data_IF_402962319994
#
_entry.id   IF_402962319994
#
_cell.length_a   1.000
_cell.length_b   1.000
_cell.length_c   1.000
_cell.angle_alpha   90.00
_cell.angle_beta   90.00
_cell.angle_gamma   90.00
#
_symmetry.space_group_name_H-M   'P 1'
#
loop_
_entity.id
_entity.type
_entity.pdbx_description
1 polymer ?
#
# COMPACT_ATOMS: atom_id res chain seq x y z
N UNK A 1 -3.63 -6.55 -6.71
CA UNK A 1 -3.27 -6.46 -7.87
C UNK A 1 -4.09 -5.09 -8.25
N UNK A 2 -3.45 -4.26 -9.10
CA UNK A 2 -3.88 -2.98 -9.62
C UNK A 2 -4.05 -3.26 -11.04
N UNK A 3 -5.26 -3.25 -12.16
CA UNK A 3 -4.74 -2.98 -13.13
C UNK A 3 -4.39 -0.88 -13.60
N UNK A 4 -4.36 -0.23 -12.80
CA UNK A 4 -3.55 0.92 -12.86
C UNK A 4 -2.23 0.70 -13.40
N UNK A 5 -2.15 0.15 -12.22
CA UNK A 5 -0.09 -0.49 -11.89
C UNK A 5 0.07 -1.56 -13.02
N UNK A 6 -0.78 -2.47 -13.45
CA UNK A 6 -0.36 -3.06 -14.45
C UNK A 6 -0.05 -4.58 -14.33
N UNK A 7 0.53 -5.66 -15.14
CA UNK A 7 0.49 -7.18 -14.35
C UNK A 7 1.51 -7.21 -13.63
N UNK A 8 2.93 -6.41 -14.22
CA UNK A 8 4.38 -6.82 -13.96
C UNK A 8 4.50 -6.45 -12.50
N UNK A 9 3.93 -4.97 -11.88
CA UNK A 9 3.73 -4.57 -11.12
C UNK A 9 2.98 -5.48 -10.02
N UNK A 10 1.72 -5.72 -10.18
CA UNK A 10 1.47 -6.38 -9.56
C UNK A 10 1.73 -7.92 -8.82
N UNK A 11 2.36 -8.10 -9.89
CA UNK A 11 2.67 -9.93 -9.90
C UNK A 11 4.06 -9.40 -8.46
N UNK A 12 4.77 -8.75 -8.54
CA UNK A 12 5.68 -8.42 -7.66
C UNK A 12 5.49 -8.20 -6.57
N UNK A 13 4.63 -7.22 -6.92
CA UNK A 13 3.84 -6.73 -4.78
C UNK A 13 3.23 -8.09 -4.23
N UNK A 14 2.55 -8.89 -5.36
CA UNK A 14 1.97 -9.89 -4.80
C UNK A 14 2.78 -11.22 -4.66
N UNK A 15 3.87 -11.44 -5.08
CA UNK A 15 5.21 -12.29 -4.46
C UNK A 15 5.56 -11.66 -3.45
N UNK A 16 5.82 -10.39 -3.53
CA UNK A 16 6.77 -9.95 -1.96
C UNK A 16 5.88 -10.22 -0.65
N UNK A 17 4.58 -10.09 -0.71
CA UNK A 17 3.51 -10.13 0.30
C UNK A 17 3.69 -11.38 0.69
N UNK A 18 3.26 -12.22 -0.38
CA UNK A 18 3.67 -14.06 -0.35
C UNK A 18 5.14 -14.13 0.53
N UNK A 19 6.19 -13.89 0.32
CA UNK A 19 7.37 -14.11 0.72
C UNK A 19 6.97 -13.59 2.36
N UNK A 20 6.74 -12.19 2.35
CA UNK A 20 6.59 -11.46 3.40
C UNK A 20 5.85 -12.55 4.93
N UNK A 21 4.54 -12.89 4.37
CA UNK A 21 3.89 -13.93 4.83
C UNK A 21 4.19 -15.12 5.63
N UNK A 22 5.10 -16.07 4.68
CA UNK A 22 6.06 -17.20 4.55
C UNK A 22 7.10 -16.79 5.80
N UNK A 23 7.88 -15.75 5.73
CA UNK A 23 9.03 -15.23 6.69
C UNK A 23 8.45 -15.21 7.52
N UNK A 24 7.16 -14.45 8.04
CA UNK A 24 6.79 -14.31 9.50
C UNK A 24 6.52 -15.48 9.93
N UNK A 25 6.31 -16.69 9.29
CA UNK A 25 5.60 -17.78 10.21
C UNK A 25 7.69 -18.45 10.31
N UNK A 26 7.92 -18.68 9.54
CA UNK A 26 9.39 -18.63 9.93
C UNK A 26 10.57 -18.09 10.83
N UNK A 27 10.43 -16.63 10.88
CA UNK A 27 11.08 -16.04 12.09
C UNK A 27 10.19 -16.07 13.62
N UNK A 28 9.19 -16.33 13.30
CA UNK A 28 8.57 -16.38 15.31
C UNK A 28 8.69 -17.10 15.89
N UNK A 29 9.58 -18.67 15.96
CA UNK A 29 10.33 -19.39 16.80
C UNK A 29 11.48 -18.46 17.27
N UNK A 30 12.10 -17.91 16.62
CA UNK A 30 12.89 -16.50 16.68
C UNK A 30 12.74 -15.53 17.57
N UNK A 31 11.52 -14.79 17.83
CA UNK A 31 11.03 -13.92 18.48
C UNK A 31 11.45 -12.86 17.45
N UNK A 32 10.82 -12.97 15.91
CA UNK A 32 10.76 -11.93 14.87
C UNK A 32 9.93 -11.79 14.21
N UNK A 33 9.27 -10.70 14.64
CA UNK A 33 7.82 -10.14 13.85
C UNK A 33 8.36 -9.57 12.39
N UNK A 34 8.25 -9.69 11.31
CA UNK A 34 7.73 -9.47 10.08
C UNK A 34 6.17 -9.28 9.64
N UNK A 35 6.20 -7.99 9.23
CA UNK A 35 4.81 -7.35 9.26
C UNK A 35 4.70 -6.49 8.16
N UNK A 36 3.87 -6.57 7.13
CA UNK A 36 3.11 -6.20 5.94
C UNK A 36 2.42 -5.57 5.80
N UNK A 37 2.99 -3.79 5.29
CA UNK A 37 2.37 -2.63 5.43
C UNK A 37 1.25 -2.44 4.04
N UNK A 38 0.36 -2.27 3.68
CA UNK A 38 -0.42 -2.45 2.25
C UNK A 38 -1.06 -0.90 2.57
N UNK A 39 -0.85 0.07 2.33
CA UNK A 39 -1.24 1.39 2.04
C UNK A 39 -2.11 1.31 1.13
N UNK A 40 -3.50 2.13 0.75
CA UNK A 40 -3.59 2.53 -0.01
C UNK A 40 -3.25 3.86 -0.58
N UNK A 41 -3.94 4.87 -1.19
CA UNK A 41 -3.09 6.11 -1.77
C UNK A 41 -2.86 7.25 -0.67
N UNK A 42 -1.68 7.20 -0.91
CA UNK A 42 -0.81 8.65 0.33
C UNK A 42 -0.48 9.67 -0.45
N UNK A 43 -1.29 10.71 -0.31
CA UNK A 43 -0.19 12.07 -0.96
C UNK A 43 1.05 12.07 -0.45
N UNK A 44 1.77 11.64 -1.53
CA UNK A 44 3.12 11.88 -1.71
C UNK A 44 3.62 12.47 -2.99
N UNK A 45 5.37 12.86 -3.46
CA UNK A 45 5.39 13.30 -4.94
C UNK A 45 4.73 12.22 -5.63
N UNK A 46 5.26 10.83 -5.99
CA UNK A 46 5.07 9.86 -6.44
C UNK A 46 3.35 10.24 -7.26
N UNK A 47 2.45 10.89 -6.75
CA UNK A 47 1.03 11.43 -7.12
C UNK A 47 1.55 12.30 -8.92
N UNK A 48 2.23 13.14 -8.92
CA UNK A 48 3.10 13.86 -10.02
C UNK A 48 3.23 12.94 -10.93
N UNK A 49 3.72 11.63 -10.79
CA UNK A 49 4.27 10.75 -12.32
C UNK A 49 2.80 9.72 -12.28
N UNK A 50 1.86 10.08 -12.05
CA UNK A 50 0.49 9.10 -12.44
C UNK A 50 0.00 9.82 -13.83
N UNK A 51 -0.12 8.84 -14.64
CA UNK A 51 -1.31 9.30 -16.31
C UNK A 51 -2.03 10.59 -15.84
N UNK A 52 -2.86 10.55 -15.41
CA UNK A 52 -3.80 11.33 -14.53
C UNK A 52 -3.33 12.08 -12.95
N UNK A 53 -2.77 13.21 -13.43
CA UNK A 53 -2.29 13.76 -11.44
C UNK A 53 -3.66 14.09 -10.73
N UNK A 54 -3.66 13.92 -10.11
CA UNK A 54 -4.63 14.16 -8.46
C UNK A 54 -4.16 15.68 -8.84
N UNK A 55 -5.40 16.21 -8.50
CA UNK A 55 -5.82 18.20 -8.05
C UNK A 55 -5.56 17.84 -6.65
N UNK A 56 -5.72 19.14 -5.94
CA UNK A 56 -5.46 19.56 -4.38
C UNK A 56 -6.55 19.02 -3.82
N UNK A 57 -7.58 19.02 -4.34
CA UNK A 57 -8.83 18.72 -3.57
C UNK A 57 -8.59 17.01 -3.63
N UNK A 58 -8.41 16.41 -4.56
CA UNK A 58 -8.36 15.05 -4.62
C UNK A 58 -7.54 14.11 -3.62
N UNK A 59 -6.00 15.37 -3.55
CA UNK A 59 -5.15 15.24 -2.47
C UNK A 59 -5.71 15.19 -1.11
N UNK A 60 -6.11 16.47 -1.02
CA UNK A 60 -6.60 16.45 0.19
C UNK A 60 -7.79 14.92 0.80
N UNK A 61 -8.28 14.40 0.04
CA UNK A 61 -8.86 13.22 0.84
C UNK A 61 -7.87 12.00 0.77
N UNK A 62 -6.86 11.95 0.12
CA UNK A 62 -5.66 10.76 0.65
C UNK A 62 -5.07 10.62 2.16
N UNK A 63 -4.85 9.94 2.37
CA UNK A 63 -3.87 9.73 3.68
C UNK A 63 -2.19 10.32 3.27
N UNK A 64 -2.65 10.82 4.78
CA UNK A 64 -0.98 11.38 4.81
C UNK A 64 0.52 10.16 5.12
N UNK A 65 1.47 10.51 5.17
CA UNK A 65 2.72 9.58 5.14
C UNK A 65 2.55 9.35 7.19
N UNK A 66 2.02 10.45 7.53
CA UNK A 66 2.25 10.32 9.17
C UNK A 66 1.40 9.07 9.64
N UNK A 67 -0.26 8.76 8.95
CA UNK A 67 -0.96 7.86 8.62
C UNK A 67 -0.76 6.61 8.85
N UNK A 68 0.48 6.32 8.01
CA UNK A 68 1.48 4.90 7.92
C UNK A 68 1.96 4.80 8.55
N UNK A 69 2.91 5.60 9.40
CA UNK A 69 3.93 6.33 10.43
C UNK A 69 3.33 5.67 11.56
N UNK A 70 2.06 5.92 11.95
CA UNK A 70 1.02 5.70 13.34
C UNK A 70 0.95 4.62 13.17
N UNK A 71 0.61 3.49 11.51
CA UNK A 71 0.31 1.98 11.77
C UNK A 71 1.54 1.24 12.03
N UNK A 72 2.58 1.44 11.38
CA UNK A 72 3.83 1.16 12.12
C UNK A 72 4.44 0.84 13.51
N UNK A 73 4.23 2.12 14.01
CA UNK A 73 4.28 2.32 15.50
C UNK A 73 3.25 1.77 16.11
N UNK A 74 2.40 1.52 15.96
CA UNK A 74 1.35 0.42 17.01
C UNK A 74 1.78 -0.71 17.06
N UNK A 75 2.18 -1.70 15.89
CA UNK A 75 2.48 -2.84 14.90
C UNK A 75 3.84 -3.10 15.89
N UNK A 76 4.91 -2.46 15.71
CA UNK A 76 6.04 -2.67 16.53
C UNK A 76 6.50 -2.28 17.78
N UNK A 77 5.27 -1.99 18.33
CA UNK A 77 5.17 -1.14 19.68
C UNK A 77 4.02 -2.36 20.59
N UNK A 78 3.58 -3.38 19.96
CA UNK A 78 2.49 -4.35 20.72
C UNK A 78 3.69 -5.02 21.76
N UNK A 79 3.07 -5.58 22.47
CA UNK A 79 3.88 -6.52 23.70
C UNK A 79 4.22 -7.42 22.93
N UNK A 80 5.19 -8.80 22.73
CA UNK A 80 6.16 -9.29 22.40
C UNK A 80 5.13 -10.59 22.61
N UNK A 81 4.27 -10.90 22.62
CA UNK A 81 3.27 -12.01 22.92
C UNK A 81 2.40 -11.73 21.61
N UNK A 82 2.32 -10.61 21.30
CA UNK A 82 1.52 -9.84 20.13
C UNK A 82 2.20 -9.67 18.72
N UNK A 83 1.44 -10.06 17.64
CA UNK A 83 1.88 -9.79 16.17
C UNK A 83 1.03 -9.10 15.53
N UNK A 84 1.01 -8.43 14.83
CA UNK A 84 0.27 -8.00 13.67
C UNK A 84 0.97 -8.56 12.58
N UNK A 85 0.52 -9.04 11.82
CA UNK A 85 1.18 -10.01 10.39
C UNK A 85 0.68 -9.07 8.91
N UNK A 86 -0.28 -8.84 9.17
CA UNK A 86 -0.64 -7.40 8.17
C UNK A 86 -1.29 -6.32 8.25
N UNK A 87 -1.16 -5.44 7.74
CA UNK A 87 -2.18 -4.29 8.06
C UNK A 87 -2.35 -3.56 6.37
N UNK A 88 -3.51 -3.31 6.75
CA UNK A 88 -4.43 -2.57 5.75
C UNK A 88 -4.76 -1.49 5.79
N UNK A 89 -4.52 -0.14 5.31
CA UNK A 89 -5.18 0.92 5.94
C UNK A 89 -5.29 1.71 4.62
N UNK A 90 -6.20 2.41 4.43
CA UNK A 90 -6.99 3.33 3.21
C UNK A 90 -7.90 4.43 4.14
N UNK A 91 -7.90 5.30 3.02
CA UNK A 91 -8.72 6.93 3.13
C UNK A 91 -10.16 6.38 3.67
N UNK A 92 -10.36 6.97 4.68
CA UNK A 92 -11.78 6.99 5.06
C UNK A 92 -13.33 7.37 4.48
N UNK A 93 -12.86 8.20 3.21
CA UNK A 93 -13.14 7.94 2.24
C UNK A 93 -12.83 7.68 1.13
N UNK A 94 -12.54 6.69 0.11
CA UNK A 94 -12.27 6.34 -0.83
C UNK A 94 -13.09 7.27 -2.30
N UNK A 95 -11.75 7.69 -3.30
CA UNK A 95 -12.47 7.88 -4.50
C UNK A 95 -12.38 6.93 -5.23
N UNK A 96 -13.07 7.24 -6.80
CA UNK A 96 -13.35 6.82 -7.68
C UNK A 96 -12.31 6.82 -8.63
N UNK A 97 -11.71 5.66 -8.57
CA UNK A 97 -10.40 5.22 -9.86
C UNK A 97 -10.66 5.11 -11.34
N UNK A 98 -11.83 4.82 -11.96
CA UNK A 98 -12.45 4.89 -12.95
C UNK A 98 -11.63 5.37 -14.03
N UNK A 99 -11.46 6.93 -13.75
CA UNK A 99 -11.09 7.59 -14.69
C UNK A 99 -9.25 7.61 -14.87
N UNK A 100 -8.76 7.13 -13.65
CA UNK A 100 -7.35 6.55 -13.65
C UNK A 100 -6.82 5.70 -13.92
N UNK A 101 -7.56 4.98 -13.78
CA UNK A 101 -7.25 3.51 -14.65
C UNK A 101 -7.73 3.45 -15.96
N UNK A 102 -8.81 4.42 -16.61
CA UNK A 102 -8.87 4.62 -18.52
C UNK A 102 -7.57 5.35 -18.45
N UNK A 103 -6.93 6.09 -18.12
CA UNK A 103 -5.95 6.93 -18.24
C UNK A 103 -4.52 6.36 -17.96
N UNK A 104 -4.68 5.13 -17.57
CA UNK A 104 -3.29 4.03 -17.22
C UNK A 104 -3.27 3.33 -18.60
N UNK A 105 -4.79 2.61 -18.70
CA UNK A 105 -4.45 1.81 -19.99
C UNK A 105 -4.11 2.31 -20.95
N UNK A 106 -4.46 3.76 -21.60
CA UNK A 106 -4.37 4.58 -22.90
C UNK A 106 -2.76 5.27 -22.54
N UNK A 107 -2.17 5.42 -21.50
CA UNK A 107 -0.92 5.20 -21.58
C UNK A 107 0.02 4.60 -22.03
N UNK A 108 -0.53 2.80 -21.57
CA UNK A 108 0.52 2.18 -21.43
C UNK A 108 0.14 1.45 -23.17
N UNK A 109 -1.14 1.89 -23.67
CA UNK A 109 -1.73 1.78 -25.35
C UNK A 109 -0.41 2.28 -26.23
N UNK A 110 -0.32 3.42 -25.93
CA UNK A 110 0.81 4.43 -26.90
C UNK A 110 1.85 4.29 -27.00
#
# INVERSE_FOLDING_TARGET
PSVMAGSVYSAAKTAARAYMNILAQEMRPHGIRAITVSPGEVDTPIMDNRPLVPDAETRARMMMPEDISAAVLMAVTLPRRAMVSEIHIGATDPRDMSADISASKNKKSA
#
